data_IF_637020207171
#
_entry.id   IF_637020207171
#
_cell.length_a   1.000
_cell.length_b   1.000
_cell.length_c   1.000
_cell.angle_alpha   90.00
_cell.angle_beta   90.00
_cell.angle_gamma   90.00
#
_symmetry.space_group_name_H-M   'P 1'
#
loop_
_entity.id
_entity.type
_entity.pdbx_description
1 polymer ?
#
# COMPACT_ATOMS: atom_id res chain seq x y z
N UNK A 1 28.46 29.66 20.86
CA UNK A 1 27.46 28.87 21.54
C UNK A 1 26.25 28.91 21.02
N UNK A 2 26.50 28.95 19.44
CA UNK A 2 24.95 28.72 19.08
C UNK A 2 24.34 27.35 18.24
N UNK A 3 23.29 26.78 18.62
CA UNK A 3 22.50 25.60 18.08
C UNK A 3 22.08 25.80 16.37
N UNK A 4 22.71 25.88 15.88
CA UNK A 4 22.18 25.23 14.44
C UNK A 4 21.00 24.86 14.61
N UNK A 5 19.99 25.34 13.72
CA UNK A 5 18.60 24.48 13.45
C UNK A 5 18.59 23.74 12.34
N UNK A 6 18.82 22.74 12.53
CA UNK A 6 18.84 21.42 11.28
C UNK A 6 17.64 21.75 10.46
N UNK A 7 17.61 22.29 9.71
CA UNK A 7 16.58 22.18 8.53
C UNK A 7 16.87 20.99 8.00
N UNK A 8 15.63 19.96 8.43
CA UNK A 8 15.02 19.09 7.65
C UNK A 8 14.64 19.54 5.70
N UNK A 9 15.50 18.61 5.21
CA UNK A 9 14.89 18.82 3.72
C UNK A 9 13.21 18.20 3.44
N UNK A 10 12.37 19.59 3.74
CA UNK A 10 10.70 18.71 3.26
C UNK A 10 11.35 17.99 1.45
N UNK A 11 10.71 16.55 1.69
CA UNK A 11 11.52 15.87 0.50
C UNK A 11 10.04 16.00 -0.12
N UNK A 12 10.54 16.13 -1.52
CA UNK A 12 9.62 16.59 -2.38
C UNK A 12 8.98 15.46 -3.53
N UNK A 13 7.68 15.65 -3.34
CA UNK A 13 6.97 14.09 -3.61
C UNK A 13 7.46 13.30 -4.86
N UNK A 14 8.60 14.46 -6.02
CA UNK A 14 9.25 13.68 -6.77
C UNK A 14 10.04 12.64 -6.40
N UNK A 15 11.14 12.57 -5.47
CA UNK A 15 11.75 12.06 -4.94
C UNK A 15 10.94 10.46 -4.34
N UNK A 16 10.03 10.65 -3.64
CA UNK A 16 8.98 8.93 -3.90
C UNK A 16 8.81 8.69 -4.80
N UNK A 17 8.22 9.19 -6.21
CA UNK A 17 7.89 8.86 -7.16
C UNK A 17 9.05 8.30 -8.24
N UNK A 18 10.35 8.92 -7.96
CA UNK A 18 12.15 8.36 -8.71
C UNK A 18 12.04 7.44 -7.67
N UNK A 19 11.85 7.00 -6.54
CA UNK A 19 11.99 5.94 -5.47
C UNK A 19 11.41 4.74 -5.73
N UNK A 20 10.00 4.91 -7.14
CA UNK A 20 9.33 3.98 -7.53
C UNK A 20 9.74 3.50 -8.79
N UNK A 21 10.30 4.48 -9.54
CA UNK A 21 10.60 4.03 -10.84
C UNK A 21 11.76 3.59 -11.16
N UNK A 22 12.45 2.46 -11.00
CA UNK A 22 13.60 1.11 -10.89
C UNK A 22 12.80 -0.01 -11.52
N UNK A 23 12.59 -0.15 -12.53
CA UNK A 23 13.29 -1.62 -12.75
C UNK A 23 14.52 -1.81 -12.85
N UNK A 24 15.04 -3.03 -11.63
CA UNK A 24 15.78 -3.55 -11.83
C UNK A 24 17.27 -3.02 -10.63
N UNK A 25 16.40 -2.66 -9.32
CA UNK A 25 16.85 -2.16 -8.44
C UNK A 25 16.32 -3.08 -6.86
N UNK A 26 16.82 -4.02 -6.30
CA UNK A 26 16.04 -4.32 -5.21
C UNK A 26 15.11 -2.94 -4.51
N UNK A 27 14.14 -2.82 -4.57
CA UNK A 27 13.52 -2.16 -4.00
C UNK A 27 13.71 -2.24 -2.50
N UNK A 28 14.05 -1.12 -1.50
CA UNK A 28 14.70 -1.30 -0.25
C UNK A 28 13.18 -2.09 0.30
N UNK A 29 13.58 -3.38 1.15
CA UNK A 29 12.76 -3.89 1.49
C UNK A 29 11.51 -3.28 1.72
N UNK A 30 10.38 -3.51 1.42
CA UNK A 30 9.19 -2.73 2.24
C UNK A 30 8.85 -3.36 2.99
N UNK A 31 8.96 -2.33 4.27
CA UNK A 31 9.09 -2.67 6.11
C UNK A 31 7.78 -2.58 6.45
N UNK A 32 7.01 -2.84 7.36
CA UNK A 32 5.79 -2.67 8.19
C UNK A 32 6.05 -1.55 8.71
N UNK A 33 7.44 -1.15 9.35
CA UNK A 33 7.88 0.46 9.66
C UNK A 33 8.04 1.27 8.89
N UNK A 34 8.59 1.23 7.14
CA UNK A 34 8.45 2.11 6.74
C UNK A 34 7.11 2.67 6.05
N UNK A 35 5.79 1.65 6.37
CA UNK A 35 4.60 1.38 5.57
C UNK A 35 3.67 2.44 6.81
N UNK A 36 3.53 2.33 8.20
CA UNK A 36 3.02 2.61 9.12
C UNK A 36 3.52 4.53 9.12
N UNK A 37 4.82 5.08 9.02
CA UNK A 37 5.67 5.58 8.48
C UNK A 37 4.67 6.59 7.41
N UNK A 38 4.95 6.02 6.27
CA UNK A 38 4.21 6.56 5.41
C UNK A 38 2.95 6.50 5.35
N UNK A 39 2.19 5.84 6.41
CA UNK A 39 0.78 5.94 6.20
C UNK A 39 0.49 7.69 7.24
N UNK A 40 1.11 7.91 8.50
CA UNK A 40 0.94 9.35 8.49
C UNK A 40 1.50 10.35 7.85
N UNK A 41 2.52 10.15 6.92
CA UNK A 41 3.00 11.43 6.25
C UNK A 41 2.24 11.40 4.67
N UNK A 42 1.60 10.88 4.40
CA UNK A 42 0.47 10.78 3.00
C UNK A 42 -0.33 11.93 2.86
N UNK A 43 -0.15 12.78 1.86
CA UNK A 43 -1.10 13.81 1.79
C UNK A 43 -1.74 13.70 0.47
N UNK A 44 -1.67 13.21 -0.18
CA UNK A 44 -2.38 12.91 -1.57
C UNK A 44 -3.57 12.11 -1.83
N UNK A 45 -4.41 11.77 -2.39
CA UNK A 45 -5.02 10.39 -2.78
C UNK A 45 -4.16 9.30 -3.86
N UNK A 46 -3.42 9.84 -4.79
CA UNK A 46 -2.43 9.28 -5.30
C UNK A 46 -1.36 8.54 -4.57
N UNK A 47 -0.74 9.37 -3.80
CA UNK A 47 0.27 8.35 -2.52
C UNK A 47 -0.48 7.77 -1.93
N UNK A 48 -1.67 7.99 -1.19
CA UNK A 48 -2.52 6.96 -0.68
C UNK A 48 -3.01 5.59 -1.54
N UNK A 49 -3.51 5.87 -2.79
CA UNK A 49 -3.84 4.66 -3.79
C UNK A 49 -2.66 4.02 -4.36
N UNK A 50 -1.51 4.59 -4.24
CA UNK A 50 0.52 3.64 -4.83
C UNK A 50 0.26 3.03 -3.27
N UNK A 51 0.30 3.96 -2.38
CA UNK A 51 0.97 2.85 -1.30
C UNK A 51 -0.43 1.82 -0.68
N UNK A 52 -2.00 1.72 -1.12
CA UNK A 52 -2.55 0.93 -0.88
C UNK A 52 -2.25 -0.08 -2.14
N UNK A 53 -1.81 0.10 -3.06
CA UNK A 53 -1.46 -1.02 -4.46
C UNK A 53 -0.49 -1.73 -4.20
N UNK A 54 0.84 -0.91 -3.11
CA UNK A 54 1.76 -2.32 -2.66
C UNK A 54 1.76 -2.77 -1.88
N UNK A 55 1.29 -2.34 -0.64
CA UNK A 55 0.61 -2.71 0.61
C UNK A 55 -0.30 -4.24 0.49
N UNK A 56 -1.26 -3.86 -0.17
CA UNK A 56 -2.12 -5.13 -0.52
C UNK A 56 -1.54 -6.28 -1.89
N UNK A 57 -0.69 -5.99 -2.75
CA UNK A 57 0.08 -6.64 -3.34
C UNK A 57 1.02 -7.31 -2.40
N UNK A 58 1.37 -7.08 -1.59
CA UNK A 58 2.68 -7.44 -1.04
C UNK A 58 1.74 -8.87 0.52
N UNK A 59 0.82 -8.13 0.70
CA UNK A 59 -0.12 -8.75 1.75
C UNK A 59 -0.49 -10.26 0.96
N UNK A 60 -0.84 -10.17 -0.21
CA UNK A 60 -1.13 -11.30 -1.47
C UNK A 60 -0.18 -11.74 -1.83
N UNK A 61 1.05 -11.48 -1.94
CA UNK A 61 2.02 -12.48 -2.48
C UNK A 61 2.75 -12.99 -0.90
N UNK A 62 2.68 -12.74 0.11
CA UNK A 62 2.47 -13.47 1.25
C UNK A 62 1.61 -14.76 1.36
N UNK A 63 0.70 -14.36 1.35
CA UNK A 63 -0.69 -15.22 1.23
C UNK A 63 -0.74 -16.82 0.63
N UNK A 64 -0.33 -16.20 -0.67
CA UNK A 64 0.17 -17.46 -2.02
C UNK A 64 1.71 -17.88 -1.63
N UNK A 65 2.67 -17.47 -0.68
CA UNK A 65 3.59 -18.38 -0.28
C UNK A 65 3.40 -19.14 1.21
N UNK A 66 2.45 -18.71 2.11
CA UNK A 66 1.85 -19.51 3.50
C UNK A 66 1.46 -20.59 2.68
N UNK A 67 0.53 -20.62 1.70
CA UNK A 67 -0.26 -21.67 1.06
C UNK A 67 0.52 -22.39 0.54
N UNK A 68 2.10 -22.75 0.36
CA UNK A 68 2.91 -23.26 -0.15
C UNK A 68 3.50 -24.15 0.72
N UNK A 69 3.72 -23.81 2.12
CA UNK A 69 3.80 -24.46 3.41
C UNK A 69 3.19 -25.63 3.82
N UNK A 70 3.41 -26.80 4.66
CA UNK A 70 2.62 -27.72 5.34
C UNK A 70 2.26 -27.09 6.41
N UNK A 71 1.15 -27.22 6.63
CA UNK A 71 0.19 -27.10 8.14
C UNK A 71 1.04 -27.34 9.35
N UNK A 72 1.71 -26.39 10.22
CA UNK A 72 2.12 -26.75 11.16
C UNK A 72 3.95 -26.27 11.01
N UNK A 73 4.39 -26.13 9.99
CA UNK A 73 5.73 -25.96 9.89
C UNK A 73 6.25 -24.88 10.67
N UNK A 74 7.23 -23.97 10.85
CA UNK A 74 7.41 -22.89 11.75
C UNK A 74 7.83 -21.85 10.51
N UNK A 75 8.42 -22.15 9.05
CA UNK A 75 7.91 -21.46 8.65
C UNK A 75 6.42 -20.63 8.34
N UNK A 76 5.51 -21.97 8.40
CA UNK A 76 4.03 -21.48 7.98
C UNK A 76 3.84 -20.31 9.14
N UNK A 77 4.33 -20.86 10.45
CA UNK A 77 3.90 -19.79 11.14
C UNK A 77 4.55 -18.34 11.57
N UNK A 78 5.77 -18.19 10.83
CA UNK A 78 6.27 -17.02 10.48
C UNK A 78 5.73 -16.14 9.71
N UNK A 79 5.36 -16.88 8.15
CA UNK A 79 4.72 -16.09 7.24
C UNK A 79 2.93 -15.87 7.54
N UNK A 80 2.26 -16.50 7.97
CA UNK A 80 1.34 -15.87 8.59
C UNK A 80 1.16 -15.19 9.95
N UNK A 81 1.90 -14.97 10.69
CA UNK A 81 2.36 -13.69 11.61
C UNK A 81 2.54 -12.65 10.55
N UNK A 82 4.07 -12.82 9.61
CA UNK A 82 3.69 -11.59 8.62
C UNK A 82 2.90 -10.90 7.87
N UNK A 83 1.85 -11.89 7.40
CA UNK A 83 0.71 -11.93 6.40
C UNK A 83 -0.51 -10.57 7.06
N UNK A 84 -0.48 -11.33 8.44
CA UNK A 84 -1.53 -10.61 9.53
C UNK A 84 -1.15 -8.90 9.65
N UNK A 85 0.60 -8.84 9.64
CA UNK A 85 0.60 -7.68 9.63
C UNK A 85 0.58 -6.44 8.58
N UNK A 86 1.06 -7.04 7.42
CA UNK A 86 0.33 -6.95 6.14
C UNK A 86 -0.93 -6.66 5.66
N UNK A 87 -2.06 -7.50 6.04
CA UNK A 87 -3.51 -6.97 5.88
C UNK A 87 -3.84 -6.15 7.05
N UNK A 88 -3.21 -6.23 8.24
CA UNK A 88 -3.47 -5.11 9.37
C UNK A 88 -3.39 -3.72 8.33
N UNK A 89 -2.01 -3.34 8.02
CA UNK A 89 -1.50 -2.02 6.68
C UNK A 89 -2.50 -1.86 5.87
N UNK A 90 -2.38 -2.67 4.57
CA UNK A 90 -3.71 -2.29 4.14
C UNK A 90 -5.27 -2.14 4.37
N UNK A 91 -5.35 -2.54 5.32
CA UNK A 91 -6.87 -2.71 6.37
C UNK A 91 -6.86 -0.72 6.63
N UNK A 92 -5.44 0.00 7.26
CA UNK A 92 -5.39 1.14 7.64
C UNK A 92 -5.25 1.57 6.40
N UNK A 93 -4.62 1.82 5.43
CA UNK A 93 -5.03 2.49 3.85
C UNK A 93 -6.28 2.60 3.52
N UNK A 94 -6.78 1.17 3.25
CA UNK A 94 -8.26 1.38 2.73
C UNK A 94 -9.66 1.69 3.85
N UNK A 95 -9.23 2.05 4.81
CA UNK A 95 -9.87 2.97 5.96
C UNK A 95 -9.75 4.13 5.68
N UNK A 96 -9.18 4.81 5.53
CA UNK A 96 -8.42 6.15 4.63
C UNK A 96 -9.10 6.40 3.52
N UNK A 97 -8.85 5.72 2.69
CA UNK A 97 -10.00 5.58 1.27
C UNK A 97 -11.05 5.48 1.29
N UNK A 98 -11.83 4.79 2.73
CA UNK A 98 -13.43 5.10 2.58
C UNK A 98 -13.31 6.03 3.35
N UNK A 99 -12.65 6.91 4.19
CA UNK A 99 -13.02 8.26 4.81
C UNK A 99 -12.93 9.36 3.63
N UNK A 100 -12.22 9.02 3.00
CA UNK A 100 -12.55 10.27 2.01
C UNK A 100 -13.42 9.97 0.96
N UNK A 101 -13.94 8.73 0.48
CA UNK A 101 -15.50 8.12 -0.19
C UNK A 101 -16.51 8.56 0.82
N UNK A 102 -16.57 8.36 1.72
CA UNK A 102 -17.66 8.52 2.86
C UNK A 102 -17.68 10.14 2.94
N UNK A 103 -16.55 11.28 3.05
CA UNK A 103 -16.91 12.56 2.65
C UNK A 103 -17.98 13.05 1.19
N UNK A 104 -17.00 12.50 0.12
CA UNK A 104 -17.62 12.79 -0.54
C UNK A 104 -19.28 11.89 -1.06
N UNK A 105 -20.04 11.47 -0.11
CA UNK A 105 -21.30 10.83 0.13
C UNK A 105 -20.93 9.63 -0.57
N UNK A 106 -20.25 8.94 -1.01
CA UNK A 106 -20.32 7.42 -1.31
C UNK A 106 -20.65 6.66 -0.08
N UNK A 107 -21.74 5.59 -0.01
CA UNK A 107 -21.79 5.09 0.48
C UNK A 107 -21.10 3.70 0.61
N UNK A 108 -20.44 3.16 2.02
CA UNK A 108 -19.30 1.99 1.83
C UNK A 108 -20.16 0.57 2.42
N UNK A 109 -20.32 -0.45 1.09
CA UNK A 109 -20.91 -1.34 1.49
C UNK A 109 -20.19 -2.55 2.54
N UNK A 110 -21.04 -3.09 3.05
CA UNK A 110 -20.08 -3.96 4.26
C UNK A 110 -19.91 -5.12 3.50
N UNK A 111 -20.20 -5.45 2.44
CA UNK A 111 -19.34 -6.75 1.28
C UNK A 111 -19.55 -6.08 -0.04
N UNK A 112 -18.27 -7.21 -0.77
CA UNK A 112 -18.31 -6.53 -1.54
C UNK A 112 -17.71 -4.62 -2.28
N UNK A 113 -16.53 -4.70 -0.98
CA UNK A 113 -15.96 -3.18 -0.91
C UNK A 113 -15.36 -2.88 -2.25
N UNK A 114 -14.85 -3.89 -3.31
CA UNK A 114 -14.12 -3.75 -4.19
C UNK A 114 -15.09 -2.63 -5.69
N UNK A 115 -16.32 -2.64 -5.16
CA UNK A 115 -17.47 -1.39 -6.02
C UNK A 115 -16.68 -0.12 -5.82
N UNK A 116 -16.26 0.03 -4.72
CA UNK A 116 -16.19 1.53 -4.01
C UNK A 116 -14.97 1.54 -4.34
N UNK A 117 -13.85 0.91 -4.12
CA UNK A 117 -12.22 0.70 -4.35
C UNK A 117 -12.13 0.82 -6.20
N UNK A 118 -12.42 0.36 -6.68
CA UNK A 118 -12.02 0.53 -8.16
C UNK A 118 -12.25 2.05 -8.93
N UNK A 119 -13.48 2.36 -7.99
CA UNK A 119 -13.13 3.84 -8.86
C UNK A 119 -12.84 4.49 -8.55
N UNK A 120 -12.11 4.45 -7.11
CA UNK A 120 -10.87 5.36 -6.14
C UNK A 120 -9.48 5.16 -6.97
N UNK A 121 -9.55 3.94 -7.55
CA UNK A 121 -7.82 3.70 -7.76
C UNK A 121 -8.15 4.07 -9.22
N UNK A 122 -9.08 3.49 -9.96
CA UNK A 122 -9.12 4.07 -11.14
C UNK A 122 -8.74 5.82 -11.56
N UNK A 123 -9.14 6.44 -10.91
CA UNK A 123 -9.29 7.94 -11.04
C UNK A 123 -7.49 8.15 -10.44
N UNK A 124 -6.55 7.23 -9.66
CA UNK A 124 -5.40 7.79 -8.95
C UNK A 124 -4.54 6.69 -9.44
N UNK A 125 -4.86 6.36 -10.83
CA UNK A 125 -4.08 5.72 -11.66
C UNK A 125 -3.62 3.80 -11.84
N UNK A 126 -4.30 3.52 -10.82
CA UNK A 126 -4.40 1.86 -11.01
C UNK A 126 -5.88 1.27 -11.31
N UNK A 127 -5.68 -0.20 -11.88
CA UNK A 127 -6.66 -0.47 -12.29
C UNK A 127 -6.51 -1.96 -11.77
N UNK A 128 -7.53 -2.95 -11.42
CA UNK A 128 -7.85 -4.32 -11.11
C UNK A 128 -7.53 -5.26 -12.29
N UNK A 129 -6.43 -6.15 -12.32
CA UNK A 129 -5.80 -7.17 -13.06
C UNK A 129 -5.81 -8.43 -12.37
N UNK A 130 -7.06 -8.75 -12.15
CA UNK A 130 -7.71 -9.75 -12.26
C UNK A 130 -6.86 -10.01 -10.26
N UNK A 131 -7.56 -9.78 -9.37
CA UNK A 131 -7.05 -9.33 -7.89
C UNK A 131 -5.94 -8.65 -7.71
N UNK A 132 -5.50 -8.23 -8.83
CA UNK A 132 -3.96 -7.10 -8.48
C UNK A 132 -3.91 -5.65 -8.51
N UNK A 133 -3.42 -4.92 -7.88
CA UNK A 133 -3.49 -3.50 -8.48
C UNK A 133 -2.50 -3.23 -9.18
N UNK A 134 -3.17 -3.15 -10.76
CA UNK A 134 -1.78 -2.58 -11.23
C UNK A 134 -1.71 -0.86 -12.05
N UNK A 135 -0.51 -0.75 -12.23
CA UNK A 135 -0.19 1.27 -12.63
C UNK A 135 -0.88 1.22 -14.13
N UNK A 136 -2.37 2.04 -14.17
CA UNK A 136 -2.66 2.28 -15.55
C UNK A 136 -1.68 2.00 -16.74
N UNK A 137 -0.62 2.78 -16.32
CA UNK A 137 0.66 3.27 -17.67
C UNK A 137 1.05 2.16 -18.01
N UNK A 138 0.89 0.90 -17.63
CA UNK A 138 1.08 -0.49 -18.08
C UNK A 138 -0.05 -1.02 -19.12
N UNK A 139 -1.28 -1.02 -18.99
CA UNK A 139 -2.22 -1.01 -20.04
C UNK A 139 -1.97 -0.78 -21.55
N UNK A 140 -1.85 -1.87 -21.95
CA UNK A 140 -1.38 -1.69 -23.36
C UNK A 140 -2.71 -1.88 -24.38
#
# INVERSE_FOLDING_TARGET
MEREIGMFPRTNTTELMDALDMYNEPSPDLTADFVEKAIDEINTESELAALFAEVDTKAWEIACEVSDFDEGAEECERATADLKVWFALADKLRNKIFEILRAEGVEIPDTNQITVLEPFMKRNGFYDANGWWTETRYQK
#
